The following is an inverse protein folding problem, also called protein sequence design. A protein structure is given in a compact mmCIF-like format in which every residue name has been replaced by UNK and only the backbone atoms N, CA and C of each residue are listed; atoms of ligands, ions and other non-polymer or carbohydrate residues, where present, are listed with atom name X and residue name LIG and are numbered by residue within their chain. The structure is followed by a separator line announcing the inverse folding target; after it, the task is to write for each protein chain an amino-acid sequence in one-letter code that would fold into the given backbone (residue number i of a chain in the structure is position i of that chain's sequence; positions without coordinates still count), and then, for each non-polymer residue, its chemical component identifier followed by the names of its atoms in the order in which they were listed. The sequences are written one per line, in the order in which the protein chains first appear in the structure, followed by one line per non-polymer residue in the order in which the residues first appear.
data_IF_155155544960
#
_entry.id   IF_155155544960
#
_cell.length_a   1.000
_cell.length_b   1.000
_cell.length_c   1.000
_cell.angle_alpha   90.00
_cell.angle_beta   90.00
_cell.angle_gamma   90.00
#
_symmetry.space_group_name_H-M   'P 1'
#
loop_
_entity.id
_entity.type
_entity.pdbx_description
1 polymer ?
#
# COMPACT_ATOMS: atom_id res chain seq x y z
N UNK A 1 -15.59 6.96 -14.52
CA UNK A 1 -16.19 6.24 -13.37
C UNK A 1 -18.08 6.74 -14.06
N UNK A 2 -18.95 6.31 -13.64
CA UNK A 2 -19.91 7.43 -14.37
C UNK A 2 -20.70 8.07 -12.92
N UNK A 3 -21.60 8.84 -13.01
CA UNK A 3 -22.37 9.89 -12.00
C UNK A 3 -22.79 8.83 -10.54
N UNK A 4 -23.21 8.11 -10.97
CA UNK A 4 -23.84 6.94 -9.89
C UNK A 4 -23.27 6.40 -9.60
N UNK A 5 -21.89 5.20 -10.00
CA UNK A 5 -21.01 5.27 -8.98
C UNK A 5 -20.70 6.02 -8.39
N UNK A 6 -20.28 7.35 -8.41
CA UNK A 6 -19.50 8.21 -7.47
C UNK A 6 -20.52 8.69 -7.00
N UNK A 7 -21.33 8.64 -6.65
CA UNK A 7 -22.22 8.80 -5.53
C UNK A 7 -22.24 7.39 -4.62
N UNK A 8 -22.41 6.56 -5.07
CA UNK A 8 -22.36 5.33 -4.56
C UNK A 8 -21.27 5.39 -3.74
N UNK A 9 -19.82 5.22 -4.12
CA UNK A 9 -18.39 5.24 -3.70
C UNK A 9 -18.65 6.59 -2.62
N UNK A 10 -19.33 7.73 -2.23
CA UNK A 10 -19.16 8.67 -1.39
C UNK A 10 -20.17 8.44 -0.86
N UNK A 11 -21.20 7.49 -0.95
CA UNK A 11 -22.05 7.30 0.42
C UNK A 11 -21.56 6.06 1.26
N UNK A 12 -20.60 5.35 0.14
CA UNK A 12 -20.25 4.80 0.45
C UNK A 12 -18.67 4.73 1.80
N UNK A 13 -18.39 6.08 1.76
CA UNK A 13 -17.15 6.63 2.27
C UNK A 13 -17.80 7.52 3.34
N UNK A 14 -19.03 8.14 3.53
CA UNK A 14 -20.07 8.83 4.60
C UNK A 14 -20.54 7.35 5.52
N UNK A 15 -20.69 6.38 4.94
CA UNK A 15 -21.39 5.16 5.70
C UNK A 15 -20.18 4.07 6.48
N UNK A 16 -19.01 3.87 6.24
CA UNK A 16 -17.63 3.51 6.33
C UNK A 16 -16.54 4.28 7.14
N UNK A 17 -17.11 4.93 7.05
CA UNK A 17 -15.79 5.83 7.89
C UNK A 17 -16.97 7.43 8.45
N UNK A 18 -17.50 6.99 9.55
CA UNK A 18 -17.32 8.11 11.12
C UNK A 18 -15.97 8.99 10.99
N UNK A 19 -16.18 10.14 11.25
CA UNK A 19 -14.63 10.92 11.09
C UNK A 19 -13.98 10.94 11.55
N UNK A 20 -12.72 10.86 11.05
CA UNK A 20 -11.86 11.56 11.84
C UNK A 20 -11.66 12.56 12.51
N UNK A 21 -11.53 12.75 14.16
CA UNK A 21 -11.92 13.66 14.55
C UNK A 21 -11.47 15.12 14.35
N UNK A 22 -11.53 16.23 13.31
CA UNK A 22 -11.63 17.23 12.62
C UNK A 22 -12.73 17.68 11.59
N UNK A 23 -13.61 17.10 11.15
CA UNK A 23 -14.63 17.34 10.55
C UNK A 23 -15.98 17.00 10.51
N UNK A 24 -16.42 17.94 11.38
CA UNK A 24 -18.01 17.85 11.81
C UNK A 24 -18.83 18.39 10.56
N UNK A 25 -19.28 17.86 9.75
CA UNK A 25 -20.13 17.84 8.72
C UNK A 25 -21.52 18.51 8.90
N UNK A 26 -21.91 19.48 8.93
CA UNK A 26 -23.49 19.48 9.34
C UNK A 26 -24.36 18.93 8.26
N UNK A 27 -25.53 18.33 8.65
CA UNK A 27 -26.43 18.38 7.84
C UNK A 27 -26.72 19.21 6.57
N UNK A 28 -26.59 20.09 6.89
CA UNK A 28 -26.89 21.00 5.79
C UNK A 28 -25.21 20.96 4.79
N UNK A 29 -24.71 21.30 5.37
CA UNK A 29 -24.02 20.74 4.73
C UNK A 29 -23.25 19.86 4.02
N UNK A 30 -23.87 18.92 4.23
CA UNK A 30 -23.85 17.28 3.65
C UNK A 30 -24.76 17.34 2.35
N UNK A 31 -26.17 18.10 2.94
CA UNK A 31 -26.93 18.02 1.63
C UNK A 31 -26.77 19.36 0.20
N UNK A 32 -25.89 19.95 0.75
CA UNK A 32 -25.32 21.15 -0.60
C UNK A 32 -24.29 20.72 -1.11
N UNK A 33 -23.34 19.57 0.26
CA UNK A 33 -22.15 18.90 -1.09
C UNK A 33 -22.75 18.06 -1.94
N UNK A 34 -23.77 17.00 -1.40
CA UNK A 34 -24.78 15.96 -2.46
C UNK A 34 -25.42 16.48 -3.54
N UNK A 35 -25.88 18.30 -3.55
CA UNK A 35 -26.30 18.35 -4.52
C UNK A 35 -25.07 18.92 -5.54
N UNK A 36 -23.80 19.91 -5.00
CA UNK A 36 -23.27 20.09 -5.74
C UNK A 36 -22.34 18.85 -6.53
N UNK A 37 -22.05 17.68 -6.35
CA UNK A 37 -21.53 16.52 -6.38
C UNK A 37 -22.63 16.01 -7.31
N UNK A 38 -23.94 16.00 -7.39
CA UNK A 38 -24.88 15.89 -8.36
C UNK A 38 -25.12 16.99 -9.42
N UNK A 39 -24.21 17.83 -9.87
CA UNK A 39 -24.27 19.14 -11.07
C UNK A 39 -23.08 17.97 -11.93
N UNK A 40 -23.75 18.04 -13.66
CA UNK A 40 -23.19 17.62 -14.42
C UNK A 40 -21.70 18.31 -14.71
N UNK A 41 -21.34 19.39 -14.21
CA UNK A 41 -20.20 20.60 -14.53
C UNK A 41 -19.32 20.34 -13.93
N UNK A 42 -19.60 20.37 -12.29
CA UNK A 42 -19.07 19.86 -11.27
C UNK A 42 -18.22 18.29 -11.62
N UNK A 43 -19.48 17.51 -11.59
CA UNK A 43 -19.27 15.86 -12.43
C UNK A 43 -17.92 15.48 -13.51
N UNK A 44 -17.97 16.74 -14.16
CA UNK A 44 -17.26 16.78 -15.45
C UNK A 44 -15.75 17.19 -14.94
N UNK A 45 -15.58 18.56 -14.29
CA UNK A 45 -14.92 19.17 -13.98
C UNK A 45 -13.62 18.04 -12.38
N UNK A 46 -14.44 17.51 -12.15
CA UNK A 46 -13.68 16.54 -10.84
C UNK A 46 -13.79 15.07 -11.67
N UNK A 47 -13.79 14.61 -12.48
CA UNK A 47 -13.88 13.39 -13.64
C UNK A 47 -12.23 14.02 -14.72
N UNK A 48 -12.54 15.13 -14.85
CA UNK A 48 -11.73 15.34 -15.62
C UNK A 48 -9.99 15.91 -14.86
N UNK A 49 -10.40 15.98 -13.71
CA UNK A 49 -9.33 16.56 -12.46
C UNK A 49 -8.76 14.98 -12.14
N UNK A 50 -9.78 13.71 -11.77
CA UNK A 50 -9.60 12.89 -11.46
C UNK A 50 -8.29 12.03 -12.66
N UNK A 51 -8.68 12.13 -13.69
CA UNK A 51 -7.80 11.64 -15.24
C UNK A 51 -6.86 12.52 -15.47
N UNK A 52 -6.88 13.66 -15.16
CA UNK A 52 -5.53 14.21 -15.58
C UNK A 52 -4.71 13.70 -13.82
N UNK A 53 -4.89 13.57 -12.87
CA UNK A 53 -3.87 13.00 -11.51
C UNK A 53 -3.87 11.02 -12.00
N UNK A 54 -4.41 10.39 -12.96
CA UNK A 54 -4.13 9.54 -13.54
C UNK A 54 -3.07 9.42 -14.97
N UNK A 55 -2.95 10.48 -15.10
CA UNK A 55 -1.89 10.60 -16.65
C UNK A 55 -0.37 10.04 -15.89
N UNK A 56 -0.05 9.41 -16.49
CA UNK A 56 1.79 8.69 -16.33
C UNK A 56 2.85 9.98 -16.59
N UNK A 57 2.29 11.63 -17.31
CA UNK A 57 3.02 12.28 -17.07
C UNK A 57 3.01 13.46 -16.35
N UNK A 58 1.73 13.87 -15.34
CA UNK A 58 1.83 14.46 -14.20
C UNK A 58 3.20 13.73 -13.21
N UNK A 59 2.68 12.12 -13.57
CA UNK A 59 3.83 10.97 -12.57
C UNK A 59 5.78 11.70 -12.54
N UNK A 60 5.61 11.70 -13.74
CA UNK A 60 7.11 12.76 -14.17
C UNK A 60 7.09 14.10 -13.14
N UNK A 61 6.32 14.92 -13.28
CA UNK A 61 6.76 15.69 -12.70
C UNK A 61 6.47 16.06 -11.42
N UNK A 62 5.49 15.02 -11.04
CA UNK A 62 5.43 15.10 -9.21
C UNK A 62 7.11 14.08 -8.74
N UNK A 63 7.53 13.38 -9.52
CA UNK A 63 9.05 12.71 -9.33
C UNK A 63 10.01 13.90 -9.65
N UNK A 64 10.05 14.67 -10.54
CA UNK A 64 10.77 16.17 -10.62
C UNK A 64 10.74 16.51 -9.58
N UNK A 65 9.09 17.02 -8.83
CA UNK A 65 9.27 17.98 -7.93
C UNK A 65 9.77 17.23 -6.44
N UNK A 66 9.49 15.69 -6.57
CA UNK A 66 10.04 14.98 -5.28
C UNK A 66 11.42 15.86 -5.29
N UNK A 67 12.36 15.06 -6.26
CA UNK A 67 13.46 15.27 -6.38
C UNK A 67 14.31 16.29 -6.39
N UNK A 68 13.65 17.72 -6.79
CA UNK A 68 14.00 18.90 -6.21
C UNK A 68 13.73 19.34 -5.00
N UNK A 69 12.34 19.17 -3.86
CA UNK A 69 12.64 19.12 -2.88
C UNK A 69 13.36 18.43 -1.87
N UNK A 70 13.87 16.71 -2.45
CA UNK A 70 14.90 16.31 -1.72
C UNK A 70 16.40 17.41 -1.95
N UNK A 71 16.58 17.70 -2.96
CA UNK A 71 17.81 18.50 -3.71
C UNK A 71 17.87 19.60 -2.35
N UNK A 72 16.90 20.12 -2.09
CA UNK A 72 16.75 21.84 -1.68
C UNK A 72 16.69 21.12 0.32
N UNK A 73 17.14 19.83 0.48
CA UNK A 73 16.89 19.66 1.86
C UNK A 73 15.20 19.95 2.42
N UNK A 74 14.11 20.26 1.37
CA UNK A 74 12.71 20.71 1.86
C UNK A 74 11.66 19.52 2.56
N UNK A 75 12.41 18.05 2.45
CA UNK A 75 11.61 17.03 3.00
C UNK A 75 11.55 17.30 4.74
N UNK A 76 10.58 16.65 4.93
CA UNK A 76 10.59 16.73 6.75
C UNK A 76 10.98 16.42 7.90
N UNK A 77 11.54 16.95 8.60
CA UNK A 77 13.28 16.55 9.48
C UNK A 77 13.04 15.38 9.98
N UNK A 78 14.28 15.06 9.36
CA UNK A 78 14.26 13.18 10.01
C UNK A 78 13.14 12.62 9.45
N UNK A 79 12.97 12.18 8.05
CA UNK A 79 12.16 11.72 7.18
C UNK A 79 13.27 11.98 5.99
N UNK A 80 13.71 10.34 5.39
CA UNK A 80 14.08 10.09 4.00
C UNK A 80 12.97 9.79 3.19
N UNK A 81 13.12 9.97 1.99
CA UNK A 81 12.55 9.81 0.49
C UNK A 81 13.04 8.74 0.40
N UNK A 82 12.38 7.23 -0.27
CA UNK A 82 13.01 6.14 -0.49
C UNK A 82 12.49 6.18 -2.17
N UNK A 83 13.28 6.08 -3.43
CA UNK A 83 13.00 5.68 -4.06
C UNK A 83 13.30 4.14 -4.72
N UNK A 84 11.89 3.04 -4.14
CA UNK A 84 11.79 1.74 -4.32
C UNK A 84 12.37 1.11 -6.03
N UNK A 85 13.81 0.17 -6.23
CA UNK A 85 13.92 -0.47 -7.34
C UNK A 85 12.95 -1.89 -7.26
N UNK A 86 12.43 -1.95 -8.22
CA UNK A 86 11.46 -3.25 -8.24
C UNK A 86 12.12 -4.48 -7.99
N UNK A 87 11.70 -5.75 -7.40
CA UNK A 87 12.51 -6.85 -6.83
C UNK A 87 11.37 -8.28 -7.77
N UNK A 88 10.66 -8.57 -6.93
CA UNK A 88 9.55 -9.33 -7.69
C UNK A 88 8.18 -9.28 -6.88
N UNK A 89 7.05 -9.84 -7.32
CA UNK A 89 5.52 -9.69 -6.68
C UNK A 89 5.38 -10.84 -6.19
N UNK A 90 4.90 -10.99 -4.80
CA UNK A 90 4.09 -12.07 -4.10
C UNK A 90 2.55 -11.88 -4.48
N UNK A 91 1.66 -13.33 -4.66
CA UNK A 91 0.47 -12.65 -5.28
C UNK A 91 -0.30 -14.23 -4.61
N UNK A 92 -1.07 -13.63 -3.28
CA UNK A 92 -1.47 -14.74 -2.51
C UNK A 92 -3.11 -14.31 -1.89
N UNK A 93 -3.80 -14.28 -1.43
CA UNK A 93 -5.03 -14.28 -0.91
C UNK A 93 -5.16 -14.04 0.41
N UNK A 94 -5.89 -13.17 0.95
CA UNK A 94 -6.62 -13.51 2.40
C UNK A 94 -8.04 -13.04 2.73
N UNK A 95 -8.24 -13.68 3.96
CA UNK A 95 -9.73 -13.69 4.23
C UNK A 95 -10.02 -12.80 5.46
N UNK A 96 -11.23 -11.87 5.70
CA UNK A 96 -11.21 -10.92 6.28
C UNK A 96 -12.45 -11.99 7.82
N UNK A 97 -12.01 -11.56 8.91
CA UNK A 97 -12.98 -12.16 9.97
C UNK A 97 -13.33 -13.57 9.63
N UNK A 98 -14.20 -14.46 9.67
CA UNK A 98 -14.59 -15.49 10.22
C UNK A 98 -13.96 -16.68 8.67
N UNK A 99 -13.70 -17.67 9.51
CA UNK A 99 -13.72 -19.01 8.13
C UNK A 99 -14.19 -19.18 6.77
N UNK A 100 -15.70 -18.39 6.73
CA UNK A 100 -16.17 -18.47 5.40
C UNK A 100 -16.22 -17.51 4.66
N UNK A 101 -15.43 -16.51 4.82
CA UNK A 101 -15.42 -15.44 3.86
C UNK A 101 -14.95 -15.66 3.09
N UNK A 102 -15.08 -15.13 1.62
CA UNK A 102 -14.66 -15.91 0.44
C UNK A 102 -13.44 -14.76 0.30
N UNK A 103 -12.14 -15.24 -0.46
CA UNK A 103 -10.87 -14.85 0.12
C UNK A 103 -10.39 -13.66 -1.24
N UNK A 104 -9.93 -12.89 -1.09
CA UNK A 104 -9.75 -11.58 -1.50
C UNK A 104 -8.59 -11.69 -2.00
N UNK A 105 -7.79 -11.01 -3.22
CA UNK A 105 -6.69 -11.37 -3.67
C UNK A 105 -5.62 -10.11 -3.49
N UNK A 106 -4.89 -10.09 -2.85
CA UNK A 106 -3.37 -9.60 -2.26
C UNK A 106 -2.24 -9.64 -2.95
N UNK A 107 -2.18 -7.92 -3.69
CA UNK A 107 -0.42 -8.22 -4.46
C UNK A 107 0.24 -7.78 -3.42
N UNK A 108 1.73 -8.16 -3.13
CA UNK A 108 2.72 -7.82 -2.68
C UNK A 108 4.25 -7.49 -3.49
N UNK A 109 4.31 -6.61 -3.73
CA UNK A 109 5.48 -6.01 -4.56
C UNK A 109 6.53 -5.93 -3.28
N UNK A 110 7.58 -6.72 -3.70
CA UNK A 110 8.58 -6.92 -2.77
C UNK A 110 9.82 -5.97 -3.52
N UNK A 111 10.16 -5.01 -2.81
CA UNK A 111 11.12 -3.88 -3.78
C UNK A 111 12.19 -3.50 -2.75
N UNK A 112 13.34 -3.30 -3.54
CA UNK A 112 14.30 -2.63 -3.05
C UNK A 112 14.87 -1.32 -2.76
N UNK A 113 15.63 -0.66 -2.16
CA UNK A 113 16.23 0.61 -1.67
C UNK A 113 17.25 0.44 -0.65
N UNK A 114 18.91 1.03 -1.21
CA UNK A 114 19.76 0.69 -0.57
C UNK A 114 20.02 1.85 1.03
N UNK A 115 19.01 2.41 0.98
CA UNK A 115 18.59 3.76 2.11
C UNK A 115 18.36 2.70 3.33
N UNK A 116 17.73 1.32 3.33
CA UNK A 116 17.45 0.36 4.53
C UNK A 116 18.70 -0.33 4.95
N UNK A 117 18.34 -0.73 6.07
CA UNK A 117 19.50 -1.85 7.10
C UNK A 117 19.49 -3.14 6.16
N UNK A 118 20.79 -3.26 6.40
CA UNK A 118 21.28 -5.03 5.42
C UNK A 118 20.73 -5.97 6.28
N UNK A 119 20.59 -6.63 5.29
CA UNK A 119 19.84 -8.44 6.23
C UNK A 119 20.92 -8.82 7.38
N UNK A 120 20.45 -9.14 8.75
CA UNK A 120 21.79 -10.11 9.36
C UNK A 120 21.51 -11.27 10.22
N UNK A 121 22.23 -11.56 10.26
CA UNK A 121 22.23 -13.18 10.81
C UNK A 121 22.80 -13.14 12.70
N UNK A 122 21.93 -13.77 13.65
CA UNK A 122 22.99 -14.22 14.26
C UNK A 122 23.01 -15.23 14.70
N UNK A 123 23.99 -16.58 16.05
CA UNK A 123 23.69 -17.77 16.03
C UNK A 123 22.40 -17.88 16.37
N UNK A 124 21.80 -18.66 15.80
CA UNK A 124 20.62 -19.14 17.04
C UNK A 124 20.39 -20.07 17.84
N UNK A 125 20.32 -19.45 19.19
CA UNK A 125 19.90 -20.08 20.32
C UNK A 125 19.09 -21.91 20.22
N UNK A 126 17.89 -21.35 19.20
CA UNK A 126 16.95 -22.92 19.01
C UNK A 126 17.59 -23.74 18.26
N UNK A 127 18.32 -23.70 17.35
CA UNK A 127 18.92 -24.94 16.95
C UNK A 127 20.47 -24.85 16.70
N UNK A 128 21.19 -25.64 17.39
CA UNK A 128 22.80 -25.75 17.20
C UNK A 128 23.44 -26.00 16.13
N UNK A 129 24.24 -25.11 15.52
CA UNK A 129 24.08 -24.51 13.93
C UNK A 129 23.56 -23.94 13.02
N UNK A 130 22.20 -23.15 13.20
CA UNK A 130 21.32 -22.65 12.53
C UNK A 130 21.51 -21.04 12.88
N UNK A 131 21.02 -20.38 11.75
CA UNK A 131 21.32 -19.13 12.21
C UNK A 131 20.27 -17.95 12.29
N UNK A 132 19.64 -17.01 13.13
CA UNK A 132 18.57 -16.59 13.31
C UNK A 132 18.57 -15.52 12.61
N UNK A 133 18.12 -14.99 11.46
CA UNK A 133 17.78 -13.84 10.58
C UNK A 133 16.94 -12.68 10.75
N UNK A 134 17.50 -11.39 10.71
CA UNK A 134 16.87 -10.36 10.93
C UNK A 134 16.42 -9.30 9.75
N UNK A 135 15.56 -9.43 9.55
CA UNK A 135 15.16 -8.48 7.76
C UNK A 135 14.66 -7.22 8.15
N UNK A 136 15.50 -5.82 8.23
CA UNK A 136 15.16 -4.51 8.35
C UNK A 136 14.25 -4.23 6.69
N UNK A 137 12.92 -3.71 7.31
CA UNK A 137 12.27 -3.67 6.34
C UNK A 137 10.80 -2.48 6.69
N UNK A 138 10.62 -1.75 5.53
CA UNK A 138 9.99 -0.83 5.27
C UNK A 138 8.65 -1.16 4.63
N UNK A 139 7.11 -1.05 5.06
CA UNK A 139 5.68 -1.39 4.30
C UNK A 139 5.24 0.13 3.81
N UNK A 140 4.89 0.19 2.54
CA UNK A 140 4.19 1.13 1.84
C UNK A 140 2.94 1.41 2.39
N UNK A 141 2.12 2.09 2.43
CA UNK A 141 0.89 2.33 3.01
C UNK A 141 -0.15 1.24 1.89
N UNK A 142 -1.43 0.90 2.07
CA UNK A 142 -1.95 0.01 1.76
C UNK A 142 -2.86 0.75 0.62
N UNK A 143 -2.61 0.06 -0.91
CA UNK A 143 -3.32 0.33 -2.30
C UNK A 143 -3.94 -0.32 -2.96
N UNK A 144 -4.86 0.55 -3.71
CA UNK A 144 -5.86 -0.78 -3.99
C UNK A 144 -5.58 -0.12 -6.08
N UNK A 145 -5.14 -1.31 -6.73
CA UNK A 145 -4.73 -1.19 -7.88
C UNK A 145 -5.63 -2.15 -8.78
N UNK A 146 -5.45 -1.82 -10.39
CA UNK A 146 -6.41 -3.07 -11.33
C UNK A 146 -5.46 -3.78 -11.17
N UNK A 147 -6.22 -5.46 -11.38
CA UNK A 147 -5.75 -6.73 -12.17
C UNK A 147 -6.13 -6.29 -13.73
N UNK A 148 -5.38 -7.44 -13.76
CA UNK A 148 -5.75 -7.68 -15.83
C UNK A 148 -7.12 -7.55 -16.12
N UNK A 149 -8.22 -7.91 -15.65
CA UNK A 149 -9.26 -8.30 -15.37
C UNK A 149 -10.45 -6.60 -14.83
N UNK A 150 -9.48 -6.18 -14.55
CA UNK A 150 -10.00 -4.45 -14.39
C UNK A 150 -10.66 -4.44 -13.04
N UNK A 151 -10.50 -5.59 -12.15
CA UNK A 151 -10.97 -5.69 -10.80
C UNK A 151 -9.81 -4.83 -9.60
N UNK A 152 -10.73 -4.37 -9.00
CA UNK A 152 -9.99 -3.65 -7.65
C UNK A 152 -9.02 -4.88 -6.77
N UNK A 153 -7.61 -4.44 -6.44
CA UNK A 153 -6.88 -5.47 -5.77
C UNK A 153 -6.29 -4.96 -5.04
N UNK A 154 -6.26 -5.21 -3.14
CA UNK A 154 -5.35 -4.70 -2.43
C UNK A 154 -3.84 -4.61 -2.40
N UNK A 155 -2.75 -3.60 -2.64
CA UNK A 155 -1.69 -3.70 -2.96
C UNK A 155 -0.98 -3.54 -1.93
N UNK A 156 0.31 -3.70 -1.71
CA UNK A 156 1.32 -3.41 -0.90
C UNK A 156 2.84 -3.68 -1.65
N UNK A 157 3.75 -2.35 -1.22
CA UNK A 157 4.87 -2.82 -1.09
C UNK A 157 5.38 -2.80 -0.02
N UNK A 158 6.57 -3.90 -0.27
CA UNK A 158 7.41 -4.27 0.92
C UNK A 158 9.08 -3.70 0.66
N UNK A 159 9.36 -3.24 0.87
CA UNK A 159 11.24 -2.66 0.65
C UNK A 159 12.23 -3.32 1.68
N UNK A 160 12.85 -3.65 1.31
CA UNK A 160 14.02 -4.59 1.76
C UNK A 160 15.56 -3.75 1.27
N UNK A 161 16.78 -3.81 1.62
CA UNK A 161 17.65 -3.81 1.14
C UNK A 161 18.26 -4.71 0.21
N UNK A 162 18.85 -4.08 -1.02
CA UNK A 162 19.08 -5.12 -1.96
C UNK A 162 19.52 -6.59 -1.82
N UNK A 163 20.53 -6.11 -1.03
CA UNK A 163 21.13 -7.47 -0.36
C UNK A 163 20.54 -8.66 0.19
N UNK A 164 19.40 -8.32 0.72
CA UNK A 164 18.53 -9.15 1.03
C UNK A 164 17.56 -10.19 -0.43
N UNK A 165 17.32 -9.41 -1.46
CA UNK A 165 16.99 -9.93 -2.43
C UNK A 165 18.02 -10.87 -3.10
N UNK A 166 19.07 -9.98 -3.00
CA UNK A 166 20.80 -11.19 -3.95
C UNK A 166 20.74 -12.54 -3.26
N UNK A 167 20.73 -12.25 -1.75
CA UNK A 167 20.98 -13.77 -1.02
C UNK A 167 19.72 -14.56 -1.38
N UNK A 168 18.26 -14.31 -1.58
CA UNK A 168 16.90 -15.04 -1.83
C UNK A 168 17.05 -15.18 -3.37
N UNK A 169 17.86 -14.77 -4.10
CA UNK A 169 17.76 -15.31 -5.23
C UNK A 169 18.93 -16.59 -5.74
N UNK A 170 19.70 -16.67 -4.59
CA UNK A 170 20.49 -17.66 -4.22
C UNK A 170 20.52 -18.68 -3.58
N UNK A 171 19.60 -18.60 -2.39
CA UNK A 171 19.03 -19.48 -1.52
C UNK A 171 17.60 -19.62 -1.08
N UNK A 172 16.74 -20.88 -1.88
CA UNK A 172 15.59 -20.99 -1.50
C UNK A 172 14.70 -20.37 0.04
N UNK A 173 15.86 -21.05 1.01
CA UNK A 173 15.19 -20.62 1.81
C UNK A 173 15.16 -19.92 2.77
N UNK A 174 16.37 -18.95 2.39
CA UNK A 174 16.14 -17.22 2.48
C UNK A 174 15.07 -16.49 1.74
N UNK A 175 14.82 -17.19 0.38
CA UNK A 175 13.42 -16.24 -0.29
C UNK A 175 12.82 -17.11 0.29
N UNK A 176 12.17 -18.23 0.85
CA UNK A 176 10.82 -18.48 1.77
C UNK A 176 10.79 -17.56 2.62
N UNK A 177 11.77 -17.12 3.86
CA UNK A 177 11.74 -16.61 5.01
C UNK A 177 11.68 -14.88 4.21
N UNK A 178 12.05 -14.24 3.32
CA UNK A 178 11.94 -12.84 2.62
C UNK A 178 10.20 -12.66 2.72
N UNK A 179 9.64 -13.88 2.07
CA UNK A 179 8.28 -14.09 1.73
C UNK A 179 7.54 -14.43 2.85
N UNK A 180 7.36 -15.03 3.79
CA UNK A 180 6.64 -14.99 5.13
C UNK A 180 6.78 -13.83 5.81
N UNK A 181 8.28 -13.23 5.68
CA UNK A 181 8.22 -11.80 6.95
C UNK A 181 7.40 -10.92 6.14
N UNK A 182 7.56 -10.85 4.51
CA UNK A 182 6.58 -9.81 3.85
C UNK A 182 5.13 -10.43 4.08
N UNK A 183 4.60 -11.19 3.95
CA UNK A 183 3.07 -11.69 3.91
C UNK A 183 2.93 -11.42 5.88
N UNK A 184 3.45 -11.71 6.60
CA UNK A 184 3.13 -11.05 7.99
C UNK A 184 3.14 -9.48 8.58
N UNK A 185 4.21 -8.67 7.79
CA UNK A 185 4.38 -7.55 7.67
C UNK A 185 3.14 -6.75 6.70
N UNK A 186 2.79 -7.54 5.89
CA UNK A 186 1.43 -7.01 5.38
C UNK A 186 0.14 -7.18 6.28
N UNK A 187 0.23 -8.45 7.06
CA UNK A 187 -1.05 -8.32 7.95
C UNK A 187 -1.07 -7.52 9.33
N UNK A 188 0.41 -7.43 9.78
CA UNK A 188 0.60 -5.96 10.74
C UNK A 188 -0.10 -4.50 9.59
N UNK A 189 -0.16 -4.52 8.60
CA UNK A 189 0.30 -3.01 7.35
C UNK A 189 -0.95 -2.64 7.78
N UNK A 190 -1.65 -4.08 7.47
CA UNK A 190 -3.31 -3.86 6.86
C UNK A 190 -4.53 -3.43 8.44
N UNK A 191 -3.80 -4.02 9.04
CA UNK A 191 -4.48 -4.00 10.68
C UNK A 191 -3.99 -2.58 10.83
N UNK A 192 -3.11 -1.94 11.24
CA UNK A 192 -2.53 -0.75 11.19
C UNK A 192 -3.80 0.42 10.54
N UNK A 193 -3.83 0.30 9.11
CA UNK A 193 -4.56 0.91 8.33
C UNK A 193 -5.99 0.95 8.09
N UNK A 194 -6.14 -0.27 8.23
CA UNK A 194 -7.64 -0.77 8.58
C UNK A 194 -8.76 -0.55 9.92
N UNK A 195 -7.69 -0.82 11.03
CA UNK A 195 -8.51 -1.34 11.89
C UNK A 195 -8.99 -2.81 11.92
N UNK A 196 -8.74 -3.88 10.75
CA UNK A 196 -9.39 -5.22 10.55
C UNK A 196 -8.29 -5.99 10.48
N UNK A 197 -8.31 -7.17 11.01
CA UNK A 197 -7.35 -8.03 11.07
C UNK A 197 -7.70 -9.44 9.70
N UNK A 198 -6.97 -9.50 9.26
CA UNK A 198 -6.97 -10.46 7.95
C UNK A 198 -6.15 -11.57 8.18
N UNK A 199 -6.63 -12.73 7.67
CA UNK A 199 -5.11 -14.05 7.52
C UNK A 199 -5.11 -13.94 6.16
N UNK A 200 -3.78 -13.92 5.92
CA UNK A 200 -3.63 -14.21 4.42
C UNK A 200 -2.82 -15.64 4.30
N UNK A 201 -3.34 -16.16 3.49
CA UNK A 201 -2.25 -17.60 2.32
C UNK A 201 -1.41 -16.89 3.00
N UNK A 202 -0.41 -18.50 3.64
CA UNK A 202 1.44 -18.60 3.08
C UNK A 202 1.47 -19.37 2.31
N UNK A 203 0.96 -20.48 1.81
CA UNK A 203 0.93 -21.64 0.86
C UNK A 203 1.83 -21.17 -0.15
#
# INVERSE_FOLDING_TARGET
MDGETMQKSFDDILRDGGPTRDFEITPEEATKFKTALGEPEFQAMLRDYMEEMQDPKQRAEQELYISELESQNRVPEGKEVVHPLPGFVIKTRFTRGSKDAEPEKLFTNVVTSDKLAKPYSKISNSRPGGEAWSLPVAVGPLRKEKDKGGGSTTTFDVCYHPEALVRADRLSAFRDLVVLSSLERVEDAFLRGTKEKITVDKK
#
